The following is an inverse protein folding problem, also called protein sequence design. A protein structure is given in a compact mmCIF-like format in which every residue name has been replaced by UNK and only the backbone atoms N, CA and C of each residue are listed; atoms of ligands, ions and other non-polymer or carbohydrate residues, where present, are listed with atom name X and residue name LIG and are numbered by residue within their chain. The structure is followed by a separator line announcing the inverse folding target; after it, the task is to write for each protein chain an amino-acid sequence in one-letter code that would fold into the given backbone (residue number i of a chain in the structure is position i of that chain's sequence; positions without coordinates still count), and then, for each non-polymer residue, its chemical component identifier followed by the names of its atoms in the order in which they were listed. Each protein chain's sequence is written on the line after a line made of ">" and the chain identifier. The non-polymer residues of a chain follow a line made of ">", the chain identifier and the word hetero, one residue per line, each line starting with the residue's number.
data_IF_430540074180
#
_entry.id   IF_430540074180
#
_cell.length_a   1.000
_cell.length_b   1.000
_cell.length_c   1.000
_cell.angle_alpha   90.00
_cell.angle_beta   90.00
_cell.angle_gamma   90.00
#
_symmetry.space_group_name_H-M   'P 1'
#
loop_
_entity.id
_entity.type
_entity.pdbx_description
1 polymer ?
#
# COMPACT_ATOMS: atom_id res chain seq x y z
N UNK A 1 16.27 7.99 18.03
CA UNK A 1 16.79 6.71 17.31
C UNK A 1 16.11 5.62 17.46
N UNK A 2 16.27 5.23 19.43
CA UNK A 2 16.20 4.32 19.80
C UNK A 2 14.40 3.76 19.84
N UNK A 3 13.78 4.36 20.10
CA UNK A 3 12.42 4.08 19.70
C UNK A 3 11.77 3.51 18.06
N UNK A 4 12.31 4.87 17.53
CA UNK A 4 11.85 4.28 15.52
C UNK A 4 12.96 2.73 15.68
N UNK A 5 13.79 2.68 16.21
CA UNK A 5 14.42 0.60 15.77
C UNK A 5 13.14 0.06 16.10
N UNK A 6 13.26 -0.16 17.81
CA UNK A 6 11.87 -0.96 17.84
C UNK A 6 11.09 -0.99 17.36
N UNK A 7 10.36 0.38 16.93
CA UNK A 7 8.77 0.23 16.27
C UNK A 7 9.17 -0.53 14.76
N UNK A 8 10.07 -0.17 14.21
CA UNK A 8 10.33 -1.05 12.79
C UNK A 8 10.92 -2.49 13.60
N UNK A 9 11.39 -2.87 14.25
CA UNK A 9 11.47 -4.35 14.48
C UNK A 9 10.08 -5.00 14.95
N UNK A 10 9.32 -4.50 14.96
CA UNK A 10 7.90 -4.46 15.56
C UNK A 10 7.06 -4.66 14.04
N UNK A 11 6.81 -3.76 13.52
CA UNK A 11 5.78 -2.99 12.20
C UNK A 11 6.87 -3.61 10.77
N UNK A 12 8.10 -3.59 10.57
CA UNK A 12 8.53 -3.61 9.59
C UNK A 12 8.47 -2.49 8.84
N UNK A 13 8.26 -1.44 9.23
CA UNK A 13 8.01 0.23 8.66
C UNK A 13 8.35 1.27 10.04
N UNK A 14 8.44 2.53 9.46
CA UNK A 14 8.25 3.47 10.04
C UNK A 14 6.88 4.47 10.01
N UNK A 15 6.02 3.89 9.87
CA UNK A 15 4.78 4.86 9.05
C UNK A 15 3.67 4.80 10.41
N UNK A 16 4.28 4.80 11.25
CA UNK A 16 3.23 5.50 12.58
C UNK A 16 2.36 6.27 12.32
N UNK A 17 0.84 6.24 13.16
CA UNK A 17 -0.09 7.34 13.07
C UNK A 17 0.84 8.36 14.18
N UNK A 18 0.27 10.04 13.71
CA UNK A 18 0.59 11.04 14.56
C UNK A 18 0.95 10.60 16.12
N UNK A 19 -0.76 10.02 16.18
CA UNK A 19 -0.76 10.40 17.54
C UNK A 19 -0.22 8.87 18.64
N UNK A 20 0.98 8.22 17.55
CA UNK A 20 1.25 7.15 18.66
C UNK A 20 2.43 7.61 19.25
N UNK A 21 2.18 6.98 20.79
CA UNK A 21 2.66 7.48 21.19
C UNK A 21 3.28 5.86 22.11
N UNK A 22 4.77 6.25 22.02
CA UNK A 22 5.29 5.05 23.17
C UNK A 22 4.68 4.22 24.17
N UNK A 23 4.77 3.51 24.55
CA UNK A 23 3.80 2.72 25.46
C UNK A 23 4.94 2.70 27.00
N UNK A 24 4.54 2.65 27.52
CA UNK A 24 4.69 2.88 29.03
C UNK A 24 4.76 1.55 29.52
N UNK A 25 5.75 1.03 30.44
CA UNK A 25 6.12 -0.07 31.16
C UNK A 25 5.94 -1.30 29.77
N UNK A 26 6.57 -1.17 29.09
CA UNK A 26 6.53 -2.44 28.20
C UNK A 26 7.47 -2.90 27.54
N UNK A 27 8.14 -3.99 27.77
CA UNK A 27 9.57 -4.29 27.91
C UNK A 27 10.49 -4.01 26.58
N UNK A 28 9.88 -4.43 25.29
CA UNK A 28 10.25 -4.05 24.30
C UNK A 28 10.80 -2.98 24.24
N UNK A 29 10.26 -1.83 24.84
CA UNK A 29 10.93 -0.32 24.38
C UNK A 29 11.80 0.19 25.50
N UNK A 30 12.62 1.16 25.10
CA UNK A 30 14.02 0.96 25.93
C UNK A 30 12.73 2.42 26.76
N UNK A 31 13.08 2.22 28.21
CA UNK A 31 12.10 3.04 29.25
C UNK A 31 12.59 4.68 28.96
N UNK A 32 13.97 4.84 28.63
CA UNK A 32 14.13 6.55 28.17
C UNK A 32 13.16 6.81 27.46
N UNK A 33 12.36 6.25 26.63
CA UNK A 33 11.64 6.85 25.40
C UNK A 33 9.98 6.52 25.61
N UNK A 34 10.14 6.04 26.56
CA UNK A 34 8.39 5.98 26.95
C UNK A 34 7.58 7.18 27.07
N UNK A 35 5.82 7.20 26.85
CA UNK A 35 5.38 8.43 26.42
C UNK A 35 5.77 9.28 26.05
N UNK A 36 7.08 8.87 24.66
CA UNK A 36 7.33 9.78 23.99
C UNK A 36 6.59 9.51 22.62
N UNK A 37 6.11 10.90 22.14
CA UNK A 37 5.31 11.00 20.94
C UNK A 37 5.85 10.72 19.32
N UNK A 38 6.02 9.45 19.32
CA UNK A 38 7.50 9.20 18.43
C UNK A 38 6.27 9.28 16.67
N UNK A 39 4.79 9.36 16.47
CA UNK A 39 4.51 9.73 15.71
C UNK A 39 4.10 11.00 15.29
N UNK A 40 4.09 11.85 16.50
CA UNK A 40 4.29 13.21 15.92
C UNK A 40 5.71 13.38 15.55
N UNK A 41 6.94 13.74 16.04
CA UNK A 41 8.08 13.39 16.00
C UNK A 41 8.32 13.55 14.57
N UNK A 42 7.90 12.19 13.73
CA UNK A 42 8.40 11.05 12.70
C UNK A 42 7.88 12.54 11.53
N UNK A 43 6.69 12.53 11.84
CA UNK A 43 5.87 13.75 10.88
C UNK A 43 6.48 15.07 11.00
N UNK A 44 7.21 15.30 12.20
CA UNK A 44 7.42 16.24 12.37
C UNK A 44 9.03 16.61 11.68
N UNK A 45 9.85 15.25 11.26
CA UNK A 45 11.10 15.36 10.83
C UNK A 45 11.05 15.01 9.33
N UNK A 46 9.62 14.48 8.72
CA UNK A 46 9.26 14.68 7.03
C UNK A 46 9.22 16.21 6.83
N UNK A 47 8.46 16.77 7.22
CA UNK A 47 7.99 17.92 7.21
C UNK A 47 8.84 19.22 7.32
N UNK A 48 10.24 18.78 8.07
CA UNK A 48 11.18 19.87 7.87
C UNK A 48 12.79 18.95 7.94
N UNK A 49 12.59 18.13 6.04
CA UNK A 49 13.53 17.32 6.34
C UNK A 49 15.22 18.16 5.67
N UNK A 50 14.40 19.63 4.96
CA UNK A 50 15.59 20.55 4.62
C UNK A 50 16.34 21.34 5.69
N UNK A 51 15.85 21.03 7.48
CA UNK A 51 16.33 21.49 8.37
C UNK A 51 17.29 20.78 9.17
N UNK A 52 17.22 19.73 8.49
CA UNK A 52 17.78 18.53 9.37
C UNK A 52 19.37 18.65 8.99
N UNK A 53 20.24 17.99 9.84
CA UNK A 53 21.89 18.14 9.60
C UNK A 53 22.38 17.01 8.57
N UNK A 54 23.61 16.87 8.00
CA UNK A 54 23.72 16.05 7.01
C UNK A 54 23.84 14.69 7.73
N UNK A 55 24.35 14.24 8.91
CA UNK A 55 24.00 13.56 10.16
C UNK A 55 22.97 12.58 10.05
N UNK A 56 22.34 13.59 10.72
CA UNK A 56 20.61 13.56 11.08
C UNK A 56 19.99 12.46 9.93
N UNK A 57 20.52 12.97 8.59
CA UNK A 57 19.65 12.62 7.74
C UNK A 57 20.27 10.88 7.36
N UNK A 58 21.35 11.20 7.33
CA UNK A 58 22.07 9.26 6.84
C UNK A 58 22.10 8.49 7.96
N UNK A 59 21.61 9.09 9.42
CA UNK A 59 21.08 8.25 10.73
C UNK A 59 19.70 7.44 10.08
N UNK A 60 18.52 8.35 10.02
CA UNK A 60 17.67 8.32 9.05
C UNK A 60 17.60 7.59 8.54
N UNK A 61 18.19 7.54 7.14
CA UNK A 61 18.23 6.64 5.95
C UNK A 61 18.65 5.20 6.09
N UNK A 62 19.52 5.32 7.35
CA UNK A 62 20.20 4.10 7.55
C UNK A 62 19.14 2.93 8.55
N UNK A 63 17.72 4.03 8.73
CA UNK A 63 16.80 3.18 9.04
C UNK A 63 15.84 2.93 8.17
N UNK A 64 15.89 3.22 7.01
CA UNK A 64 14.97 3.21 5.79
C UNK A 64 14.09 3.82 6.05
N UNK A 65 14.09 5.19 6.68
CA UNK A 65 12.48 6.16 7.23
C UNK A 65 12.75 6.77 5.72
N UNK A 66 11.14 6.68 5.64
CA UNK A 66 10.54 7.11 4.40
C UNK A 66 10.44 8.72 4.34
N UNK A 67 10.40 9.30 3.42
CA UNK A 67 10.75 10.77 4.22
C UNK A 67 8.98 10.69 2.95
N UNK A 68 8.81 10.53 1.79
CA UNK A 68 7.16 10.38 1.64
C UNK A 68 6.46 9.05 2.32
N UNK A 69 5.60 9.58 3.28
CA UNK A 69 4.52 9.06 3.77
C UNK A 69 3.21 8.00 3.23
N UNK A 70 3.33 9.17 2.49
CA UNK A 70 2.21 9.26 1.48
C UNK A 70 2.74 7.27 0.50
N UNK A 71 3.67 7.74 -0.59
CA UNK A 71 4.38 6.47 -1.44
C UNK A 71 4.74 5.64 -0.70
N UNK A 72 4.79 5.54 0.49
CA UNK A 72 5.45 4.48 1.63
C UNK A 72 4.09 3.78 2.28
N UNK A 73 3.24 4.66 2.22
CA UNK A 73 2.15 3.83 2.61
C UNK A 73 1.35 2.85 1.67
N UNK A 74 1.54 3.71 0.49
CA UNK A 74 1.07 3.01 -0.83
C UNK A 74 1.52 1.41 -1.15
N UNK A 75 2.82 1.99 -1.40
CA UNK A 75 3.85 0.59 -1.59
C UNK A 75 4.05 -0.69 -0.54
N UNK A 76 3.65 -0.23 1.09
CA UNK A 76 3.53 -0.94 2.04
C UNK A 76 2.41 -1.54 2.23
N UNK A 77 1.24 -0.92 2.08
CA UNK A 77 -0.16 -1.63 2.51
C UNK A 77 -1.05 -1.53 1.08
N UNK A 78 -1.40 -0.54 0.57
CA UNK A 78 -2.40 -0.65 -0.45
C UNK A 78 -2.27 -1.53 -1.73
N UNK A 79 -0.54 -1.35 -2.32
CA UNK A 79 -0.53 -2.30 -3.12
C UNK A 79 -0.46 -3.69 -2.84
N UNK A 80 0.40 -3.85 -2.05
CA UNK A 80 0.06 -5.30 -1.44
C UNK A 80 -1.35 -5.96 -1.13
N UNK A 81 -2.38 -5.10 -0.55
CA UNK A 81 -3.62 -5.29 -0.33
C UNK A 81 -4.64 -5.94 -2.09
N UNK A 82 -4.50 -4.90 -2.50
CA UNK A 82 -5.21 -4.37 -3.78
C UNK A 82 -4.67 -5.68 -4.73
N UNK A 83 -3.53 -6.08 -5.14
CA UNK A 83 -3.14 -7.22 -5.53
C UNK A 83 -3.76 -8.88 -5.12
N UNK A 84 -3.45 -8.59 -3.67
CA UNK A 84 -4.26 -9.66 -2.68
C UNK A 84 -5.69 -9.85 -3.23
N UNK A 85 -6.27 -9.08 -2.91
CA UNK A 85 -7.21 -8.70 -3.36
C UNK A 85 -8.00 -9.38 -4.52
N UNK A 86 -7.31 -9.04 -5.68
CA UNK A 86 -7.79 -9.19 -6.71
C UNK A 86 -7.76 -11.09 -7.11
N UNK A 87 -6.32 -11.16 -6.65
CA UNK A 87 -6.16 -12.71 -6.38
C UNK A 87 -7.14 -13.88 -5.65
N UNK A 88 -7.46 -12.99 -4.89
CA UNK A 88 -9.13 -14.48 -4.32
C UNK A 88 -10.16 -13.94 -4.86
N UNK A 89 -10.57 -12.56 -5.61
CA UNK A 89 -12.05 -12.23 -5.67
C UNK A 89 -12.20 -12.41 -7.59
N UNK A 90 -10.94 -12.39 -8.17
CA UNK A 90 -10.86 -11.92 -9.77
C UNK A 90 -11.03 -10.71 -9.75
N UNK A 91 -11.62 -9.74 -9.15
CA UNK A 91 -12.01 -8.41 -9.42
C UNK A 91 -11.25 -7.14 -8.88
N UNK A 92 -11.01 -6.23 -9.53
CA UNK A 92 -10.65 -5.08 -8.79
C UNK A 92 -11.88 -4.09 -8.10
N UNK A 93 -12.88 -4.42 -8.01
CA UNK A 93 -14.33 -3.62 -7.33
C UNK A 93 -14.29 -4.40 -6.07
N UNK A 94 -13.36 -3.22 -5.44
CA UNK A 94 -13.86 -4.04 -3.68
C UNK A 94 -14.89 -2.79 -3.56
N UNK A 95 -15.71 -3.05 -2.78
CA UNK A 95 -16.77 -3.03 -2.06
C UNK A 95 -15.86 -1.38 -0.94
N UNK A 96 -17.02 -0.51 -0.82
CA UNK A 96 -16.27 0.59 -0.24
C UNK A 96 -16.52 0.31 1.07
N UNK A 97 -17.00 -0.42 2.01
CA UNK A 97 -17.22 -1.05 3.64
C UNK A 97 -16.16 -2.62 3.44
N UNK A 98 -14.96 -2.70 2.72
CA UNK A 98 -14.36 -3.61 2.86
C UNK A 98 -12.86 -3.45 3.46
N UNK A 99 -12.60 -4.19 4.81
CA UNK A 99 -11.16 -4.02 5.50
C UNK A 99 -10.92 -5.40 5.79
N UNK A 100 -9.11 -5.36 5.18
CA UNK A 100 -8.58 -6.83 5.43
C UNK A 100 -8.96 -7.27 6.47
N UNK A 101 -9.45 -8.48 6.52
CA UNK A 101 -9.42 -9.62 8.00
C UNK A 101 -7.77 -9.14 8.31
N UNK A 102 -8.78 -9.97 10.37
CA UNK A 102 -7.43 -9.96 10.65
C UNK A 102 -6.56 -11.69 10.84
N UNK A 103 -7.79 -12.43 11.09
CA UNK A 103 -7.91 -13.90 11.21
C UNK A 103 -8.16 -14.59 9.88
N UNK A 104 -7.71 -14.33 8.80
CA UNK A 104 -7.81 -14.83 7.72
C UNK A 104 -6.14 -15.31 7.41
N UNK A 105 -5.62 -16.25 6.97
CA UNK A 105 -4.36 -16.82 6.49
C UNK A 105 -4.34 -16.55 5.39
N UNK A 106 -5.23 -16.37 4.11
CA UNK A 106 -4.93 -15.59 3.07
C UNK A 106 -4.54 -14.52 2.86
N UNK A 107 -4.32 -13.83 3.90
CA UNK A 107 -3.87 -12.17 3.70
C UNK A 107 -2.82 -12.40 4.69
N UNK A 108 -2.11 -11.36 4.45
CA UNK A 108 -0.51 -11.13 5.37
C UNK A 108 -0.74 -10.59 5.94
N UNK A 109 -0.30 -10.95 7.67
CA UNK A 109 -0.65 -10.34 9.16
C UNK A 109 -0.69 -8.82 9.02
N UNK A 110 0.50 -7.93 8.66
CA UNK A 110 0.73 -6.53 8.37
C UNK A 110 -0.67 -5.97 7.73
N UNK A 111 -1.35 -6.69 6.65
CA UNK A 111 -2.58 -5.47 6.09
C UNK A 111 -3.76 -5.91 6.76
N UNK A 112 -3.60 -6.98 7.97
CA UNK A 112 -5.00 -6.70 8.80
C UNK A 112 -5.75 -5.44 9.06
N UNK A 113 -6.50 -5.43 9.26
CA UNK A 113 -7.64 -4.45 9.78
C UNK A 113 -7.51 -2.98 8.36
N UNK A 114 -6.73 -3.10 7.59
CA UNK A 114 -6.82 -2.14 6.50
C UNK A 114 -7.82 -1.77 6.01
N UNK A 115 -8.43 -0.77 5.74
CA UNK A 115 -9.34 -0.50 5.40
C UNK A 115 -9.82 -0.03 4.02
N UNK A 116 -8.81 -1.24 2.75
CA UNK A 116 -8.78 -0.92 1.41
C UNK A 116 -9.98 -0.74 0.56
N UNK A 117 -10.78 -0.72 1.09
CA UNK A 117 -12.47 -0.41 0.23
C UNK A 117 -12.74 0.97 0.50
N UNK A 118 -12.61 1.81 1.70
CA UNK A 118 -12.47 3.06 2.04
C UNK A 118 -11.52 3.93 0.77
N UNK A 119 -9.92 3.29 0.75
CA UNK A 119 -9.38 4.24 -0.12
C UNK A 119 -9.14 3.74 -1.74
N UNK A 120 -9.98 2.41 -1.93
CA UNK A 120 -10.34 2.24 -3.30
C UNK A 120 -11.37 3.36 -3.59
N UNK A 121 -12.64 3.63 -2.78
CA UNK A 121 -13.27 4.75 -3.12
C UNK A 121 -13.11 6.03 -2.47
N UNK A 122 -11.98 6.68 -2.04
CA UNK A 122 -11.42 7.58 -2.16
C UNK A 122 -10.65 8.41 -3.37
N UNK A 123 -10.07 6.56 -4.29
CA UNK A 123 -9.48 7.02 -5.39
C UNK A 123 -10.57 7.60 -6.69
N UNK A 124 -11.62 6.55 -6.28
CA UNK A 124 -12.61 6.35 -7.69
C UNK A 124 -13.52 8.52 -7.26
N UNK A 125 -13.52 8.89 -5.90
CA UNK A 125 -14.39 10.51 -6.02
C UNK A 125 -13.50 11.02 -5.89
N UNK A 126 -12.14 11.04 -6.62
CA UNK A 126 -11.45 12.30 -6.36
C UNK A 126 -10.95 13.01 -4.90
N UNK A 127 -11.48 12.47 -3.89
CA UNK A 127 -10.69 13.12 -2.52
C UNK A 127 -9.61 12.76 -2.08
N UNK A 128 -8.97 13.45 -2.75
CA UNK A 128 -7.38 13.60 -2.61
C UNK A 128 -7.56 13.96 -0.23
N UNK A 129 -7.30 13.22 0.11
CA UNK A 129 -7.10 14.14 1.86
C UNK A 129 -5.32 13.45 2.10
N UNK A 130 -5.05 14.81 2.02
CA UNK A 130 -3.15 15.59 2.48
C UNK A 130 -2.41 15.73 1.15
N UNK A 131 -1.41 16.55 1.41
CA UNK A 131 -0.73 17.07 0.35
C UNK A 131 0.67 17.42 0.62
N UNK A 132 1.48 16.45 -0.52
CA UNK A 132 2.86 16.87 -0.66
C UNK A 132 3.01 16.57 -2.02
N UNK A 133 3.10 17.86 -2.98
CA UNK A 133 3.71 17.72 -4.20
C UNK A 133 3.32 16.64 -5.23
N UNK A 134 2.20 15.91 -5.40
CA UNK A 134 1.42 14.80 -6.18
C UNK A 134 0.75 15.01 -7.40
N UNK A 135 1.71 15.90 -8.13
CA UNK A 135 0.66 15.76 -10.07
C UNK A 135 1.55 14.56 -10.59
N UNK A 136 2.24 14.19 -10.76
CA UNK A 136 3.39 12.66 -10.95
C UNK A 136 3.12 11.48 -10.27
N UNK A 137 2.69 11.37 -9.15
CA UNK A 137 2.50 10.07 -8.09
C UNK A 137 0.95 9.97 -8.88
N UNK A 138 -0.21 10.66 -9.09
CA UNK A 138 -1.53 10.40 -9.67
C UNK A 138 -1.57 10.22 -11.38
N UNK A 139 -0.75 10.54 -11.69
CA UNK A 139 -0.67 9.85 -13.30
C UNK A 139 -0.19 8.82 -12.74
N UNK A 140 0.50 8.21 -12.41
CA UNK A 140 1.45 6.74 -12.32
C UNK A 140 0.00 5.59 -11.98
N UNK A 141 -0.58 6.37 -10.37
CA UNK A 141 -1.59 5.21 -9.93
C UNK A 141 -2.73 5.35 -10.81
N UNK A 142 -3.23 6.25 -11.81
CA UNK A 142 -3.54 6.21 -12.80
C UNK A 142 -3.58 5.40 -14.06
N UNK A 143 -2.16 5.82 -14.13
CA UNK A 143 -1.88 4.84 -15.01
C UNK A 143 -1.69 3.21 -14.69
N UNK A 144 -1.41 3.01 -13.84
CA UNK A 144 -0.71 1.13 -12.87
C UNK A 144 -2.69 0.82 -13.37
N UNK A 145 -3.92 1.62 -12.65
CA UNK A 145 -5.06 1.34 -12.74
C UNK A 145 -5.58 1.31 -14.49
N UNK A 146 -5.33 1.79 -14.99
CA UNK A 146 -5.73 2.23 -16.35
C UNK A 146 -4.93 1.04 -17.52
N UNK A 147 -3.56 0.71 -17.56
CA UNK A 147 -2.80 0.23 -17.48
C UNK A 147 -3.25 -1.56 -17.29
N UNK A 148 -3.55 -1.69 -16.34
CA UNK A 148 -3.89 -3.05 -16.01
C UNK A 148 -5.55 -3.14 -16.06
N UNK A 149 -6.07 -2.18 -16.37
CA UNK A 149 -7.51 -2.27 -16.87
C UNK A 149 -7.66 -2.55 -18.38
N UNK A 150 -6.67 -2.12 -19.36
CA UNK A 150 -6.25 -1.93 -20.51
C UNK A 150 -5.17 -3.63 -20.64
N UNK A 151 -4.60 -4.38 -19.83
CA UNK A 151 -4.30 -5.27 -19.98
C UNK A 151 -5.00 -6.53 -19.71
N UNK A 152 -6.03 -6.52 -18.98
CA UNK A 152 -7.26 -7.53 -18.92
C UNK A 152 -8.13 -7.38 -20.02
N UNK A 153 -8.36 -6.08 -20.72
CA UNK A 153 -9.18 -5.61 -22.17
C UNK A 153 -8.25 -6.60 -23.16
N UNK A 154 -6.99 -6.88 -23.17
CA UNK A 154 -6.71 -7.41 -24.20
C UNK A 154 -6.31 -8.72 -23.80
N UNK A 155 -6.39 -9.36 -23.02
CA UNK A 155 -6.04 -11.03 -22.51
C UNK A 155 -8.04 -11.49 -22.59
N UNK A 156 -8.65 -10.95 -22.70
CA UNK A 156 -10.04 -11.21 -22.72
C UNK A 156 -10.46 -11.59 -24.02
N UNK A 157 -9.59 -10.23 -24.87
CA UNK A 157 -9.68 -9.94 -26.52
C UNK A 157 -9.25 -11.42 -27.35
N UNK A 158 -8.20 -12.03 -26.21
CA UNK A 158 -7.22 -12.68 -27.34
C UNK A 158 -8.04 -14.39 -26.70
N UNK A 159 -8.72 -14.26 -25.79
CA UNK A 159 -8.92 -15.43 -24.86
C UNK A 159 -10.85 -15.91 -25.60
N UNK A 160 -11.32 -15.08 -26.13
CA UNK A 160 -12.65 -14.91 -26.88
C UNK A 160 -12.42 -15.15 -28.51
N UNK A 161 -11.44 -14.96 -28.98
CA UNK A 161 -10.78 -14.73 -30.46
C UNK A 161 -10.39 -16.82 -31.24
N UNK A 162 -10.24 -17.55 -30.22
CA UNK A 162 -9.88 -18.97 -29.99
C UNK A 162 -11.00 -19.98 -30.40
N UNK A 163 -12.20 -19.58 -30.50
CA UNK A 163 -13.06 -20.68 -30.28
C UNK A 163 -14.30 -20.34 -31.62
N UNK A 164 -13.72 -19.96 -32.47
CA UNK A 164 -14.53 -20.17 -33.96
C UNK A 164 -13.89 -20.01 -34.80
N UNK A 165 -13.15 -21.91 -35.20
CA UNK A 165 -12.82 -22.33 -36.81
C UNK A 165 -12.55 -23.54 -36.52
N UNK A 166 -13.77 -24.59 -36.39
CA UNK A 166 -13.14 -25.71 -36.64
C UNK A 166 -14.66 -26.48 -37.30
N UNK A 167 -15.20 -26.45 -38.09
CA UNK A 167 -16.63 -27.06 -39.02
C UNK A 167 -16.16 -26.83 -40.36
N UNK A 168 -16.74 -27.78 -40.94
CA UNK A 168 -16.82 -27.57 -42.76
C UNK A 168 -14.87 -28.61 -42.84
N UNK A 169 -14.88 -29.66 -43.64
CA UNK A 169 -15.88 -30.66 -44.06
C UNK A 169 -15.33 -31.30 -45.00
N UNK A 170 -15.74 -32.87 -45.04
CA UNK A 170 -14.89 -34.12 -45.22
C UNK A 170 -16.17 -35.21 -45.01
N UNK A 171 -17.22 -35.29 -46.29
CA UNK A 171 -18.41 -35.94 -46.71
C UNK A 171 -18.37 -35.84 -48.09
N UNK A 172 -18.22 -37.22 -48.45
CA UNK A 172 -18.63 -37.54 -50.18
C UNK A 172 -17.16 -37.88 -50.70
N UNK A 173 -16.50 -39.39 -50.64
CA UNK A 173 -17.08 -40.59 -50.89
C UNK A 173 -17.95 -40.40 -52.40
N UNK A 174 -17.28 -41.11 -53.22
CA UNK A 174 -17.30 -41.70 -54.62
C UNK A 174 -17.23 -40.66 -56.13
#
# INVERSE_FOLDING_TARGET
>A
MSAMKTYRSMHGDLLMPTIFKVPERHDAWPQSTWGYKLGYWTSELRRNKEKLLAYQVRDLEALDFSWSAGEARWNHYFLPAMQRYRELHGSAQVPQSFVVPCDDLKWPAKLGGYRLGQKVNNLRCGNALDTTSDDEMWQEVELICKNWVMLETLHEVEASGILHDEEVDKQSID
#
